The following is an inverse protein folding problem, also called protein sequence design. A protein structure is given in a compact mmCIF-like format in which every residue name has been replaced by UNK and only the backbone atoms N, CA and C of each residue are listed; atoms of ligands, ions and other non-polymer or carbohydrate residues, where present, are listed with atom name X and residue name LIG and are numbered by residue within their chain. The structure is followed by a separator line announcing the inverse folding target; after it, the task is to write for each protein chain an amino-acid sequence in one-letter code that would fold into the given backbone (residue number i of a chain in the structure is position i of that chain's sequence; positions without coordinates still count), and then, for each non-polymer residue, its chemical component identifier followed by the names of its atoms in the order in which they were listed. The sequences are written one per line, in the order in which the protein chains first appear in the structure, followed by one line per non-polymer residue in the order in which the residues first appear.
data_IF_545210849851
#
_entry.id   IF_545210849851
#
_cell.length_a   1.000
_cell.length_b   1.000
_cell.length_c   1.000
_cell.angle_alpha   90.00
_cell.angle_beta   90.00
_cell.angle_gamma   90.00
#
_symmetry.space_group_name_H-M   'P 1'
#
loop_
_entity.id
_entity.type
_entity.pdbx_description
1 polymer ?
#
# COMPACT_ATOMS: atom_id res chain seq x y z
N UNK A 1 44.04 -14.70 8.11
CA UNK A 1 43.03 -14.65 9.19
C UNK A 1 41.86 -15.77 7.99
N UNK A 2 42.05 -16.77 8.47
CA UNK A 2 41.22 -18.29 7.93
C UNK A 2 39.71 -17.76 8.21
N UNK A 3 39.04 -17.17 6.91
CA UNK A 3 37.48 -17.28 7.39
C UNK A 3 36.96 -18.87 7.18
N UNK A 4 36.07 -18.86 8.31
CA UNK A 4 35.37 -20.37 8.03
C UNK A 4 34.87 -20.35 7.05
N UNK A 5 34.50 -21.82 6.54
CA UNK A 5 33.86 -22.93 5.69
C UNK A 5 32.24 -21.82 5.55
N UNK A 6 31.65 -21.93 6.82
CA UNK A 6 30.58 -21.14 7.10
C UNK A 6 30.60 -19.88 6.93
N UNK A 7 31.45 -18.88 7.15
CA UNK A 7 31.41 -17.55 6.60
C UNK A 7 31.51 -16.96 5.25
N UNK A 8 32.02 -18.06 4.41
CA UNK A 8 32.30 -18.14 2.80
C UNK A 8 30.92 -18.51 1.79
N UNK A 9 29.99 -19.63 2.57
CA UNK A 9 28.80 -20.07 2.14
C UNK A 9 27.65 -18.85 2.68
N UNK A 10 28.21 -17.93 3.95
CA UNK A 10 26.81 -17.37 3.95
C UNK A 10 27.56 -15.93 2.99
N UNK A 11 28.26 -15.64 2.51
CA UNK A 11 28.57 -14.51 1.89
C UNK A 11 28.26 -14.85 0.21
N UNK A 12 28.08 -16.04 0.14
CA UNK A 12 27.95 -16.27 -0.67
C UNK A 12 26.06 -16.58 -1.09
N UNK A 13 25.49 -17.06 -0.03
CA UNK A 13 24.12 -16.89 -0.26
C UNK A 13 23.67 -15.53 0.23
N UNK A 14 24.15 -14.60 0.70
CA UNK A 14 23.61 -12.93 0.40
C UNK A 14 23.90 -12.37 -1.20
N UNK A 15 25.07 -12.67 -1.72
CA UNK A 15 24.88 -12.64 -3.18
C UNK A 15 23.65 -13.29 -4.04
N UNK A 16 23.49 -14.42 -4.04
CA UNK A 16 22.78 -14.92 -4.59
C UNK A 16 21.41 -15.16 -4.43
N UNK A 17 20.70 -14.78 -2.82
CA UNK A 17 19.65 -14.97 -2.91
C UNK A 17 18.64 -13.70 -3.39
N UNK A 18 19.32 -12.54 -3.38
CA UNK A 18 18.39 -11.19 -4.05
C UNK A 18 18.32 -11.42 -5.59
N UNK A 19 19.52 -12.34 -6.44
CA UNK A 19 19.44 -12.34 -7.99
C UNK A 19 18.47 -13.21 -8.04
N UNK A 20 18.19 -14.31 -7.21
CA UNK A 20 17.01 -15.47 -6.88
C UNK A 20 15.39 -14.58 -7.09
N UNK A 21 15.88 -14.01 -5.99
CA UNK A 21 14.31 -13.34 -5.44
C UNK A 21 14.00 -12.29 -7.05
N UNK A 22 14.64 -11.30 -7.27
CA UNK A 22 14.55 -10.53 -8.07
C UNK A 22 14.41 -11.35 -9.70
N UNK A 23 14.92 -12.66 -9.90
CA UNK A 23 14.67 -13.40 -11.41
C UNK A 23 13.37 -14.23 -11.13
N UNK A 24 13.01 -14.62 -9.61
CA UNK A 24 11.35 -15.24 -9.31
C UNK A 24 10.69 -14.68 -9.15
N UNK A 25 10.95 -13.34 -8.52
CA UNK A 25 9.73 -12.17 -8.54
C UNK A 25 8.94 -12.05 -10.05
N UNK A 26 7.88 -12.60 -10.30
CA UNK A 26 6.77 -12.12 -10.92
C UNK A 26 7.46 -10.77 -10.80
N UNK A 27 6.77 -9.91 -12.36
CA UNK A 27 7.01 -8.73 -12.49
C UNK A 27 5.82 -8.33 -12.29
N UNK A 28 5.66 -7.42 -11.32
CA UNK A 28 4.65 -7.24 -10.81
C UNK A 28 3.73 -6.06 -11.72
N UNK A 29 2.58 -6.22 -12.56
CA UNK A 29 2.03 -5.54 -13.10
C UNK A 29 1.50 -4.42 -12.15
N UNK A 30 2.51 -3.26 -11.96
CA UNK A 30 2.39 -2.03 -10.87
C UNK A 30 0.38 -1.59 -11.02
N UNK A 31 0.43 -0.97 -12.94
CA UNK A 31 -0.74 -0.93 -13.26
C UNK A 31 -1.64 -1.51 -12.81
N UNK A 32 -1.32 -2.68 -12.96
CA UNK A 32 -2.86 -3.45 -12.29
C UNK A 32 -3.22 -3.41 -10.83
N UNK A 33 -2.24 -2.78 -10.03
CA UNK A 33 -2.16 -3.57 -8.50
C UNK A 33 -2.97 -1.77 -8.18
N UNK A 34 -1.98 -0.70 -8.79
CA UNK A 34 -3.32 0.67 -8.72
C UNK A 34 -4.70 1.09 -9.33
N UNK A 35 -4.85 0.43 -10.61
CA UNK A 35 -6.09 0.31 -10.75
C UNK A 35 -7.06 -0.24 -9.83
N UNK A 36 -6.40 -1.81 -9.68
CA UNK A 36 -7.31 -2.53 -8.45
C UNK A 36 -7.43 -1.84 -7.10
N UNK A 37 -6.59 -0.85 -6.32
CA UNK A 37 -7.05 0.10 -5.88
C UNK A 37 -8.06 0.93 -5.60
N UNK A 38 -7.44 1.81 -6.97
CA UNK A 38 -8.38 2.85 -7.24
C UNK A 38 -9.85 2.28 -7.74
N UNK A 39 -10.01 1.02 -8.37
CA UNK A 39 -11.23 0.69 -8.58
C UNK A 39 -11.61 0.13 -7.28
N UNK A 40 -11.29 0.20 -6.08
CA UNK A 40 -12.50 0.03 -5.09
C UNK A 40 -13.27 0.68 -4.48
N UNK A 41 -14.31 0.62 -4.10
CA UNK A 41 -15.17 1.02 -3.59
C UNK A 41 -16.15 0.10 -2.96
N UNK A 42 -16.31 1.09 -1.38
CA UNK A 42 -17.29 0.19 -0.08
C UNK A 42 -18.12 -0.50 -1.14
N UNK A 43 -18.30 -2.16 -0.31
CA UNK A 43 -19.54 -3.03 -0.47
C UNK A 43 -20.79 -2.27 0.59
N UNK A 44 -22.11 -2.82 0.01
CA UNK A 44 -23.07 -2.30 0.58
C UNK A 44 -23.23 -2.63 2.11
N UNK A 45 -22.58 -3.75 2.12
CA UNK A 45 -22.32 -4.99 3.40
C UNK A 45 -21.21 -4.47 4.22
N UNK A 46 -20.44 -3.87 3.55
CA UNK A 46 -18.64 -3.89 4.05
C UNK A 46 -18.98 -3.18 5.14
N UNK A 47 -18.34 -3.25 6.41
CA UNK A 47 -18.12 -2.59 7.40
C UNK A 47 -16.79 -1.46 7.11
N UNK A 48 -16.90 -0.27 7.65
CA UNK A 48 -16.37 0.58 7.37
C UNK A 48 -14.57 0.63 7.21
N UNK A 49 -14.16 -0.64 8.76
CA UNK A 49 -13.21 -0.45 9.03
C UNK A 49 -12.43 -1.92 8.13
N UNK A 50 -13.24 -2.72 7.82
CA UNK A 50 -13.07 -3.70 7.02
C UNK A 50 -12.20 -3.16 5.56
N UNK A 51 -13.28 -2.15 5.16
CA UNK A 51 -12.90 -1.16 3.94
C UNK A 51 -11.78 -0.40 3.49
N UNK A 52 -11.25 0.09 5.39
CA UNK A 52 -10.15 0.63 5.26
C UNK A 52 -8.82 -0.36 5.17
N UNK A 53 -8.78 -1.57 5.91
CA UNK A 53 -8.06 -2.66 5.94
C UNK A 53 -7.78 -2.94 4.71
N UNK A 54 -8.60 -3.28 4.02
CA UNK A 54 -8.05 -4.09 2.63
C UNK A 54 -7.87 -2.37 1.55
N UNK A 55 -7.92 -1.39 1.82
CA UNK A 55 -7.43 -0.24 1.07
C UNK A 55 -5.62 -0.27 1.32
N UNK A 56 -5.51 -0.69 2.68
CA UNK A 56 -4.32 -0.64 3.66
C UNK A 56 -3.64 -2.07 2.72
N UNK A 57 -4.15 -2.92 2.61
CA UNK A 57 -3.60 -4.11 1.76
C UNK A 57 -3.40 -4.06 0.61
N UNK A 58 -4.85 -3.16 -0.10
CA UNK A 58 -4.13 -3.50 -1.86
C UNK A 58 -3.01 -1.80 -1.81
N UNK A 59 -2.85 -0.89 -0.77
CA UNK A 59 -1.88 0.05 -1.13
C UNK A 59 -0.05 -0.92 -0.88
N UNK A 60 -0.04 -1.73 -0.14
CA UNK A 60 0.65 -2.44 0.19
C UNK A 60 1.34 -2.75 -1.00
N UNK A 61 0.89 -3.48 -2.08
CA UNK A 61 1.28 -4.10 -3.10
C UNK A 61 1.54 -2.73 -5.08
N UNK A 62 1.56 -1.63 -4.35
CA UNK A 62 1.30 -0.54 -5.37
C UNK A 62 2.72 0.43 -4.91
N UNK A 63 3.62 -0.34 -4.53
CA UNK A 63 5.12 -0.07 -4.33
C UNK A 63 5.25 1.99 -3.95
N UNK A 64 4.43 2.56 -3.41
CA UNK A 64 4.21 3.89 -3.60
C UNK A 64 5.80 4.16 -2.29
N UNK A 65 6.44 3.67 -1.55
CA UNK A 65 7.06 3.93 -0.38
C UNK A 65 8.24 3.86 -0.96
N UNK A 66 8.64 4.24 -2.39
CA UNK A 66 10.03 4.97 -2.71
C UNK A 66 10.18 6.45 -3.15
N UNK A 67 8.74 6.64 -3.11
CA UNK A 67 9.06 8.23 -3.55
C UNK A 67 8.53 9.46 -2.22
N UNK A 68 7.49 9.07 -1.75
CA UNK A 68 7.12 9.62 -0.09
C UNK A 68 5.92 8.82 0.62
N UNK A 69 5.95 8.85 2.15
CA UNK A 69 4.89 8.07 2.54
C UNK A 69 3.51 8.74 2.10
N UNK A 70 3.78 9.96 2.03
CA UNK A 70 2.72 11.05 1.57
C UNK A 70 1.39 10.59 0.84
N UNK A 71 2.48 9.55 -0.66
CA UNK A 71 1.24 9.64 -1.69
C UNK A 71 0.19 8.28 -1.13
N UNK A 72 0.92 7.62 -0.58
CA UNK A 72 0.06 6.06 -0.36
C UNK A 72 -1.39 6.89 0.59
N UNK A 73 -1.02 7.23 1.60
CA UNK A 73 -1.72 8.03 2.70
C UNK A 73 -3.15 9.06 1.70
N UNK A 74 -2.40 9.89 0.68
CA UNK A 74 -3.27 10.29 -0.10
C UNK A 74 -4.07 9.72 -0.63
N UNK A 75 -3.74 8.54 -1.30
CA UNK A 75 -4.52 7.57 -2.28
C UNK A 75 -5.43 7.20 -0.97
N UNK A 76 -5.17 6.65 0.00
CA UNK A 76 -6.55 5.96 0.60
C UNK A 76 -7.33 6.85 1.44
N UNK A 77 -6.82 8.19 1.61
CA UNK A 77 -7.32 9.24 2.08
C UNK A 77 -8.17 9.28 1.11
N UNK A 78 -8.45 9.59 -0.11
CA UNK A 78 -8.98 10.14 -1.17
C UNK A 78 -10.36 8.88 -1.74
N UNK A 79 -9.73 7.88 -1.14
CA UNK A 79 -11.00 6.66 -1.71
C UNK A 79 -11.80 6.39 -0.25
N UNK A 80 -10.95 7.00 0.50
CA UNK A 80 -12.43 7.49 2.21
C UNK A 80 -13.12 8.06 1.40
N UNK A 81 -12.93 9.41 1.21
CA UNK A 81 -13.64 10.70 0.76
C UNK A 81 -14.80 10.40 -0.32
N UNK A 82 -14.58 9.75 -0.88
CA UNK A 82 -15.26 8.94 -2.12
C UNK A 82 -16.46 7.94 -1.72
N UNK A 83 -16.40 7.71 -0.22
CA UNK A 83 -16.99 6.29 -0.07
C UNK A 83 -18.30 6.32 -0.09
N UNK A 84 -19.13 7.33 -0.12
CA UNK A 84 -20.68 7.88 0.32
C UNK A 84 -20.42 9.09 0.06
N UNK A 85 -21.74 9.93 -0.55
CA UNK A 85 -22.21 11.15 -0.71
C UNK A 85 -22.07 12.02 0.31
N UNK A 86 -22.75 11.50 1.62
CA UNK A 86 -22.81 12.00 3.31
C UNK A 86 -21.23 12.55 3.60
N UNK A 87 -20.92 11.43 3.72
CA UNK A 87 -19.47 11.71 4.21
C UNK A 87 -18.73 12.43 2.74
N UNK A 88 -18.69 12.09 1.63
CA UNK A 88 -17.93 13.33 1.15
C UNK A 88 -17.98 14.85 0.87
N UNK A 89 -18.94 15.06 1.00
CA UNK A 89 -19.52 16.64 1.59
C UNK A 89 -18.63 17.18 2.63
N UNK A 90 -18.99 16.67 3.52
CA UNK A 90 -18.56 16.81 4.98
C UNK A 90 -17.10 16.99 5.33
N UNK A 91 -16.00 15.62 4.55
CA UNK A 91 -14.51 15.74 4.08
C UNK A 91 -14.43 16.62 3.25
N UNK A 92 -14.97 17.07 2.35
CA UNK A 92 -14.13 18.03 1.38
C UNK A 92 -14.40 19.66 1.48
N UNK A 93 -15.11 19.62 2.60
CA UNK A 93 -14.92 21.30 3.71
C UNK A 93 -13.89 21.29 4.05
N UNK A 94 -13.12 20.63 4.20
CA UNK A 94 -11.72 20.75 5.03
C UNK A 94 -10.40 20.51 3.95
N UNK A 95 -10.15 21.75 4.45
CA UNK A 95 -8.49 22.12 3.22
C UNK A 95 -7.79 21.61 3.00
N UNK A 96 -7.46 21.02 4.57
CA UNK A 96 -6.20 20.43 4.96
C UNK A 96 -6.53 19.07 5.84
N UNK A 97 -7.58 18.00 4.65
CA UNK A 97 -7.72 16.75 4.88
C UNK A 97 -6.69 15.60 5.13
N UNK A 98 -6.54 14.82 6.16
CA UNK A 98 -5.60 14.39 6.82
C UNK A 98 -6.05 12.86 6.46
N UNK A 99 -5.11 12.15 6.26
CA UNK A 99 -5.53 10.75 6.18
C UNK A 99 -6.80 10.12 7.73
N UNK A 100 -5.64 10.82 9.08
CA UNK A 100 -6.53 10.41 9.81
C UNK A 100 -7.53 10.82 10.02
N UNK A 101 -7.76 12.53 9.90
CA UNK A 101 -9.20 12.79 9.83
C UNK A 101 -10.42 12.24 8.88
N UNK A 102 -9.90 11.85 8.26
CA UNK A 102 -10.93 10.99 6.99
C UNK A 102 -11.16 9.48 7.54
N UNK A 103 -10.45 9.29 8.64
CA UNK A 103 -10.40 7.77 9.34
C UNK A 103 -11.40 8.08 10.62
N UNK A 104 -11.17 9.16 11.11
CA UNK A 104 -12.07 9.70 12.36
C UNK A 104 -13.12 10.09 12.00
N UNK A 105 -13.77 10.68 10.95
CA UNK A 105 -14.97 11.20 10.49
C UNK A 105 -16.07 9.71 9.69
N UNK A 106 -16.38 8.84 10.79
CA UNK A 106 -17.18 8.03 10.19
C UNK A 106 -18.82 8.45 10.56
#
# INVERSE_FOLDING_TARGET
MCYSMEEYAKEILLQVLPKFTIYFSSKKNMIFERCKLNSRSQLPDENVDSFITTLYLLAKHCEYNQRCGTIKDELIRDRIVIRNSKTSERLQLKADLTLSDAITIR
#
